data_IF_731523624923
#
_entry.id   IF_731523624923
#
_cell.length_a   1.000
_cell.length_b   1.000
_cell.length_c   1.000
_cell.angle_alpha   90.00
_cell.angle_beta   90.00
_cell.angle_gamma   90.00
#
_symmetry.space_group_name_H-M   'P 1'
#
loop_
_entity.id
_entity.type
_entity.pdbx_description
1 polymer ?
#
# COMPACT_ATOMS: atom_id res chain seq x y z
N UNK A 1 32.40 22.26 39.35
CA UNK A 1 31.57 20.71 39.18
C UNK A 1 33.08 20.01 38.27
N UNK A 2 33.10 18.01 38.37
CA UNK A 2 34.17 17.96 37.46
C UNK A 2 33.63 17.48 36.28
N UNK A 3 34.92 16.75 35.29
CA UNK A 3 34.34 16.33 34.36
C UNK A 3 33.68 15.01 34.51
N UNK A 4 33.42 14.18 35.46
CA UNK A 4 32.90 13.23 35.90
C UNK A 4 30.97 13.56 36.00
N UNK A 5 31.48 14.50 36.83
CA UNK A 5 29.81 15.23 37.30
C UNK A 5 28.89 15.61 35.79
N UNK A 6 29.62 16.19 34.79
CA UNK A 6 29.55 16.99 33.59
C UNK A 6 28.91 16.09 32.95
N UNK A 7 29.48 15.29 32.66
CA UNK A 7 29.53 13.45 31.98
C UNK A 7 27.94 12.79 32.33
N UNK A 8 28.20 12.74 33.97
CA UNK A 8 27.12 11.76 34.30
C UNK A 8 25.60 12.73 34.16
N UNK A 9 25.87 14.07 34.59
CA UNK A 9 24.73 15.17 34.47
C UNK A 9 23.99 14.89 32.26
N UNK A 10 25.25 14.78 31.64
CA UNK A 10 25.01 14.75 30.60
C UNK A 10 24.05 13.43 29.92
N UNK A 11 24.27 12.02 30.38
CA UNK A 11 23.63 10.81 30.69
C UNK A 11 22.08 11.25 31.09
N UNK A 12 22.30 11.38 32.46
CA UNK A 12 21.14 11.27 33.26
C UNK A 12 20.27 12.52 32.53
N UNK A 13 20.28 13.18 31.64
CA UNK A 13 19.76 14.01 30.89
C UNK A 13 18.49 13.43 29.54
N UNK A 14 19.47 12.31 29.63
CA UNK A 14 18.61 11.07 28.06
C UNK A 14 17.76 10.29 28.78
N UNK A 15 17.96 9.94 30.77
CA UNK A 15 17.49 8.42 30.96
C UNK A 15 15.70 8.74 30.72
N UNK A 16 15.25 7.49 31.24
CA UNK A 16 14.03 7.80 31.69
C UNK A 16 13.87 8.08 33.15
N UNK A 17 12.56 9.21 33.64
CA UNK A 17 13.03 9.25 35.08
C UNK A 17 12.77 8.20 35.87
N UNK A 18 12.21 7.18 35.94
CA UNK A 18 12.47 5.86 36.54
C UNK A 18 13.40 4.99 36.91
N UNK A 19 14.47 5.22 36.27
CA UNK A 19 15.76 4.03 35.82
C UNK A 19 16.97 5.36 36.30
N UNK A 20 16.74 6.71 36.33
CA UNK A 20 17.98 7.73 36.32
C UNK A 20 18.57 7.60 37.56
N UNK A 21 18.30 7.45 38.68
CA UNK A 21 19.09 7.91 39.89
C UNK A 21 19.73 6.04 39.99
N UNK A 22 19.54 5.25 40.21
CA UNK A 22 19.78 3.77 39.70
C UNK A 22 21.16 3.69 38.62
N UNK A 23 21.15 3.87 37.26
CA UNK A 23 21.14 3.83 36.63
C UNK A 23 23.14 5.04 36.57
N UNK A 24 22.79 6.38 36.85
CA UNK A 24 23.92 7.11 37.47
C UNK A 24 24.17 6.77 38.40
N UNK A 25 24.28 6.27 39.53
CA UNK A 25 24.72 5.60 40.45
C UNK A 25 25.92 4.45 40.22
N UNK A 26 25.43 3.70 39.33
CA UNK A 26 25.85 2.27 38.53
C UNK A 26 27.07 3.05 37.84
N UNK A 27 26.95 3.84 36.68
CA UNK A 27 27.67 4.26 35.95
C UNK A 27 28.91 5.11 36.78
N UNK A 28 28.70 5.74 37.69
CA UNK A 28 29.49 6.56 38.76
C UNK A 28 30.40 5.61 38.85
N UNK A 29 30.06 4.93 39.93
CA UNK A 29 30.82 4.03 40.17
C UNK A 29 32.03 3.14 39.19
N UNK A 30 31.34 3.00 38.10
CA UNK A 30 32.02 2.37 36.71
C UNK A 30 32.82 2.96 36.60
N UNK A 31 33.08 4.32 36.03
CA UNK A 31 33.68 5.58 35.64
C UNK A 31 34.90 5.75 37.07
N UNK A 32 34.28 5.39 38.17
CA UNK A 32 35.31 5.64 39.43
C UNK A 32 36.13 4.22 39.69
N UNK A 33 35.66 2.82 39.14
CA UNK A 33 36.50 2.07 39.42
C UNK A 33 37.95 2.46 37.88
N UNK A 34 37.42 2.88 37.21
CA UNK A 34 38.17 2.81 35.99
C UNK A 34 39.15 3.88 35.74
N UNK A 35 39.28 4.72 36.40
CA UNK A 35 39.76 5.90 37.06
C UNK A 35 41.01 5.80 38.05
N UNK A 36 40.30 4.84 38.93
CA UNK A 36 41.47 4.26 39.89
C UNK A 36 42.32 3.47 39.52
N UNK A 37 41.71 2.47 38.34
CA UNK A 37 42.72 1.31 37.40
C UNK A 37 43.89 2.47 36.91
N UNK A 38 43.42 3.26 36.23
CA UNK A 38 44.44 4.09 35.12
C UNK A 38 45.22 4.72 36.06
N UNK A 39 44.78 5.21 37.67
CA UNK A 39 46.02 5.52 38.73
C UNK A 39 46.82 4.86 39.18
N UNK A 40 46.75 3.71 39.24
CA UNK A 40 47.53 2.87 39.59
C UNK A 40 48.87 1.93 38.61
N UNK A 41 48.06 2.17 37.21
CA UNK A 41 48.79 1.90 35.99
C UNK A 41 49.83 2.89 35.62
N UNK A 42 49.44 4.57 35.90
CA UNK A 42 50.25 5.41 35.44
C UNK A 42 51.24 5.80 36.52
N UNK A 43 50.68 5.13 37.81
CA UNK A 43 51.73 5.32 38.97
C UNK A 43 51.55 7.16 39.79
N UNK A 44 50.56 7.45 39.32
CA UNK A 44 50.29 8.96 39.42
C UNK A 44 48.75 9.35 39.54
N UNK A 45 48.39 10.57 40.10
CA UNK A 45 47.36 10.92 39.82
C UNK A 45 46.90 11.60 38.63
N UNK A 46 45.74 11.22 38.31
CA UNK A 46 45.23 11.45 36.47
C UNK A 46 44.99 12.89 36.85
N UNK A 47 45.71 13.31 35.47
CA UNK A 47 45.01 14.75 34.98
C UNK A 47 43.80 14.94 34.24
N UNK A 48 43.62 16.36 34.32
CA UNK A 48 42.04 16.32 33.84
C UNK A 48 42.13 15.63 32.05
N UNK A 49 43.70 15.45 31.58
CA UNK A 49 43.74 14.76 29.99
C UNK A 49 43.18 13.35 29.96
N UNK A 50 43.83 12.59 31.29
CA UNK A 50 43.89 11.24 31.85
C UNK A 50 41.85 11.04 31.93
N UNK A 51 41.85 11.85 32.60
CA UNK A 51 39.98 11.90 33.40
C UNK A 51 39.56 11.89 31.75
N UNK A 52 39.37 12.61 30.66
CA UNK A 52 38.78 12.64 29.82
C UNK A 52 38.96 12.10 28.93
N UNK A 53 39.79 11.23 28.97
CA UNK A 53 40.53 9.83 27.93
C UNK A 53 39.87 8.80 28.32
N UNK A 54 39.47 8.16 30.01
CA UNK A 54 38.85 7.58 30.30
C UNK A 54 37.07 7.60 29.75
N UNK A 55 36.61 9.04 30.51
CA UNK A 55 35.48 9.50 29.84
C UNK A 55 34.85 8.95 28.35
N UNK A 56 36.39 9.34 27.73
CA UNK A 56 36.03 8.96 25.78
C UNK A 56 36.27 7.23 25.80
N UNK A 57 36.69 6.48 26.62
CA UNK A 57 36.42 4.81 26.43
C UNK A 57 35.06 4.51 26.88
N UNK A 58 34.33 5.62 27.93
CA UNK A 58 32.85 5.26 27.62
C UNK A 58 31.95 5.46 26.78
N UNK A 59 32.66 6.23 26.04
CA UNK A 59 31.39 6.68 24.57
C UNK A 59 30.96 7.99 24.96
N UNK A 60 30.22 7.94 23.72
CA UNK A 60 29.81 9.98 23.99
C UNK A 60 28.37 9.59 24.76
N UNK A 61 27.68 10.45 25.82
CA UNK A 61 27.10 10.22 26.74
C UNK A 61 25.38 10.07 26.43
N UNK A 62 24.74 10.40 25.14
CA UNK A 62 24.02 10.34 23.95
C UNK A 62 23.63 8.51 23.97
N UNK A 63 25.22 8.43 23.45
CA UNK A 63 25.86 6.98 22.79
C UNK A 63 25.40 5.81 23.98
N UNK A 64 25.62 6.05 25.47
CA UNK A 64 25.40 5.52 26.81
C UNK A 64 24.18 5.18 26.89
N UNK A 65 23.69 6.71 26.79
CA UNK A 65 22.18 6.91 27.61
C UNK A 65 21.50 5.71 26.76
N UNK A 66 21.41 5.53 25.48
CA UNK A 66 20.52 4.78 24.48
C UNK A 66 20.91 3.63 25.00
N UNK A 67 21.75 3.03 25.37
CA UNK A 67 22.42 1.74 26.06
C UNK A 67 20.88 1.21 27.33
N UNK A 68 20.55 2.43 28.27
CA UNK A 68 19.59 2.01 28.97
C UNK A 68 18.00 2.35 28.38
N UNK A 69 17.78 2.68 27.17
CA UNK A 69 16.52 3.43 26.60
C UNK A 69 15.44 2.20 26.73
N UNK A 70 14.52 2.49 27.34
CA UNK A 70 13.36 1.42 27.54
C UNK A 70 12.22 0.67 26.21
N UNK A 71 13.06 1.43 25.35
CA UNK A 71 11.96 0.93 23.92
C UNK A 71 13.11 0.89 22.69
N UNK A 72 12.05 0.68 21.39
CA UNK A 72 12.89 0.57 20.20
C UNK A 72 13.85 2.26 19.81
N UNK A 73 15.01 2.45 19.81
CA UNK A 73 15.65 3.68 18.97
C UNK A 73 15.22 4.56 17.66
N UNK A 74 14.84 3.09 16.95
CA UNK A 74 14.94 3.14 15.58
C UNK A 74 13.50 3.22 15.31
N UNK A 75 13.03 3.90 14.21
CA UNK A 75 11.90 4.75 13.56
C UNK A 75 11.54 3.43 12.45
N UNK A 76 12.09 2.63 11.86
CA UNK A 76 12.29 1.62 10.93
C UNK A 76 13.62 0.49 11.30
N UNK A 77 12.97 -0.57 12.57
CA UNK A 77 14.16 -1.14 13.15
C UNK A 77 14.60 -2.40 12.57
N UNK A 78 15.54 -3.05 12.63
CA UNK A 78 16.40 -3.46 11.66
C UNK A 78 15.90 -4.99 10.80
N UNK A 79 14.62 -5.69 11.65
CA UNK A 79 13.66 -6.67 11.44
C UNK A 79 12.53 -6.45 10.60
N UNK A 80 12.28 -5.11 10.74
CA UNK A 80 10.82 -4.40 9.83
C UNK A 80 11.89 -3.42 8.40
N UNK A 81 12.90 -3.42 8.43
CA UNK A 81 13.51 -2.43 7.37
C UNK A 81 13.44 -3.13 5.87
N UNK A 82 13.81 -4.75 6.09
CA UNK A 82 13.75 -5.00 4.81
C UNK A 82 12.43 -4.94 3.87
N UNK A 83 11.12 -5.24 4.67
CA UNK A 83 9.63 -5.24 4.37
C UNK A 83 9.22 -3.74 3.83
N UNK A 84 9.76 -2.67 4.95
CA UNK A 84 9.58 -1.66 4.49
C UNK A 84 10.11 -1.19 3.27
N UNK A 85 11.41 -1.10 2.72
CA UNK A 85 12.16 -1.05 1.80
C UNK A 85 11.65 -1.58 0.71
N UNK A 86 11.16 -3.00 0.71
CA UNK A 86 10.35 -3.68 -0.14
C UNK A 86 8.79 -2.81 -0.55
N UNK A 87 8.11 -2.15 0.70
CA UNK A 87 6.80 -1.57 0.56
C UNK A 87 6.76 0.09 -0.47
N UNK A 88 8.34 0.52 0.20
CA UNK A 88 8.37 1.80 -0.85
C UNK A 88 9.43 1.15 -2.00
N UNK A 89 9.85 0.93 -2.42
CA UNK A 89 9.76 0.28 -3.98
C UNK A 89 9.03 0.23 -4.79
N UNK A 90 8.40 -0.60 -4.79
CA UNK A 90 7.04 -1.43 -4.82
C UNK A 90 5.98 -0.15 -5.21
N UNK A 91 6.01 0.72 -4.30
CA UNK A 91 5.04 1.88 -4.21
C UNK A 91 5.49 3.16 -4.96
N UNK A 92 6.69 3.61 -4.92
CA UNK A 92 7.34 4.29 -5.87
C UNK A 92 7.02 3.44 -7.83
N UNK A 93 7.71 2.15 -7.97
CA UNK A 93 7.56 1.46 -8.97
C UNK A 93 5.36 1.55 -9.47
N UNK A 94 5.23 1.13 -8.67
CA UNK A 94 3.96 2.01 -9.21
C UNK A 94 3.67 2.89 -9.57
N UNK A 95 3.84 4.48 -8.82
CA UNK A 95 3.79 5.27 -9.12
C UNK A 95 4.32 5.83 -10.02
N UNK A 96 5.39 5.66 -10.32
CA UNK A 96 6.31 5.90 -11.81
C UNK A 96 5.12 5.34 -13.41
N UNK A 97 5.00 3.61 -12.97
CA UNK A 97 3.88 3.72 -13.95
C UNK A 97 2.72 4.14 -14.51
N UNK A 98 2.38 4.31 -13.40
CA UNK A 98 0.76 5.25 -13.04
C UNK A 98 0.87 6.73 -13.59
N UNK A 99 2.05 7.54 -13.09
CA UNK A 99 2.07 8.64 -13.72
C UNK A 99 2.28 9.01 -15.29
N UNK A 100 3.86 7.61 -15.48
CA UNK A 100 4.04 7.32 -17.02
C UNK A 100 2.65 7.15 -17.75
N UNK A 101 1.90 6.71 -17.55
CA UNK A 101 0.43 5.68 -18.58
C UNK A 101 -0.41 7.11 -18.51
N UNK A 102 -0.59 7.98 -17.40
CA UNK A 102 -1.63 9.12 -17.14
C UNK A 102 -0.72 10.34 -18.50
N UNK A 103 0.39 10.46 -18.62
CA UNK A 103 1.05 11.37 -19.22
C UNK A 103 1.05 10.89 -21.10
N UNK A 104 1.25 9.40 -20.93
CA UNK A 104 0.92 9.18 -22.69
C UNK A 104 -0.36 9.54 -22.61
N UNK A 105 -1.53 9.16 -21.83
CA UNK A 105 -2.98 9.10 -22.16
C UNK A 105 -3.16 10.52 -22.65
N UNK A 106 -3.08 12.02 -21.74
CA UNK A 106 -3.21 13.08 -21.97
C UNK A 106 -2.59 13.61 -23.18
N UNK A 107 -0.97 12.95 -23.46
CA UNK A 107 -0.42 13.25 -25.16
C UNK A 107 -1.54 12.74 -26.04
N UNK A 108 -1.81 11.63 -26.08
CA UNK A 108 -2.33 11.35 -26.88
C UNK A 108 -3.62 11.64 -27.45
N UNK A 109 -4.84 12.04 -26.33
CA UNK A 109 -5.90 12.50 -26.59
C UNK A 109 -5.78 14.10 -27.03
N UNK A 110 -4.74 14.58 -27.02
CA UNK A 110 -4.28 16.10 -27.54
C UNK A 110 -4.34 17.21 -26.22
N UNK A 111 -4.41 17.01 -25.05
CA UNK A 111 -5.10 17.65 -23.97
C UNK A 111 -4.03 18.55 -23.60
N UNK A 112 -2.15 17.80 -23.68
CA UNK A 112 -1.01 18.59 -22.96
C UNK A 112 0.00 18.23 -24.02
N UNK A 113 0.62 19.41 -24.10
CA UNK A 113 2.04 18.83 -24.86
C UNK A 113 3.00 18.27 -24.00
N UNK A 114 3.56 17.12 -24.94
CA UNK A 114 4.24 16.64 -24.56
C UNK A 114 5.76 17.30 -23.32
N UNK A 115 5.89 18.21 -23.39
CA UNK A 115 7.15 18.68 -22.66
C UNK A 115 6.19 19.00 -21.11
N UNK A 116 4.91 19.50 -21.34
CA UNK A 116 4.28 19.46 -20.00
C UNK A 116 3.82 18.34 -19.42
N UNK A 117 3.49 17.54 -20.28
CA UNK A 117 2.93 16.47 -19.59
C UNK A 117 3.98 15.65 -19.06
N UNK A 118 5.55 15.62 -19.46
CA UNK A 118 6.65 15.18 -18.83
C UNK A 118 6.90 16.18 -17.48
N UNK A 119 6.46 17.54 -17.45
CA UNK A 119 7.13 18.34 -16.49
C UNK A 119 6.06 17.68 -15.50
N UNK A 120 5.19 17.78 -15.63
CA UNK A 120 3.68 16.99 -14.31
C UNK A 120 4.51 15.69 -13.75
N UNK A 121 4.35 14.74 -14.81
CA UNK A 121 4.80 13.12 -14.57
C UNK A 121 5.86 13.77 -13.75
N UNK A 122 7.15 14.46 -13.62
CA UNK A 122 8.23 14.24 -12.49
C UNK A 122 7.89 14.80 -11.54
N UNK A 123 6.92 16.14 -11.51
CA UNK A 123 6.32 16.96 -10.32
C UNK A 123 5.73 15.90 -9.84
N UNK A 124 5.05 15.03 -10.21
CA UNK A 124 3.82 14.00 -9.50
C UNK A 124 4.77 12.70 -8.85
N UNK A 125 5.69 12.16 -9.12
CA UNK A 125 6.73 11.32 -9.13
C UNK A 125 7.34 12.04 -7.87
N UNK A 126 8.25 13.19 -8.03
CA UNK A 126 8.31 13.89 -6.88
C UNK A 126 7.61 13.84 -5.33
N UNK A 127 6.24 14.40 -5.62
CA UNK A 127 5.56 15.00 -4.54
C UNK A 127 4.81 13.38 -4.12
N UNK A 128 4.50 12.51 -4.93
CA UNK A 128 4.28 11.33 -4.49
C UNK A 128 5.02 10.46 -4.09
N UNK A 129 6.09 10.56 -4.45
CA UNK A 129 7.06 9.61 -4.08
C UNK A 129 7.41 9.78 -2.35
N UNK A 130 7.97 11.67 -1.98
CA UNK A 130 7.90 11.58 -0.69
C UNK A 130 6.99 11.41 0.36
N UNK A 131 5.87 11.42 -0.29
CA UNK A 131 3.96 11.12 0.58
C UNK A 131 4.15 9.48 0.75
N UNK A 132 4.52 8.98 -0.09
CA UNK A 132 4.48 7.08 -0.36
C UNK A 132 6.05 6.75 0.89
N UNK A 133 6.93 7.42 0.87
CA UNK A 133 8.11 7.32 2.01
C UNK A 133 7.45 7.36 3.23
N UNK A 134 6.99 8.62 3.11
CA UNK A 134 6.41 9.54 4.47
C UNK A 134 5.48 8.30 5.66
N UNK A 135 4.36 8.31 4.45
CA UNK A 135 3.25 7.38 4.95
C UNK A 135 4.15 5.64 5.30
N UNK A 136 4.63 5.19 4.63
CA UNK A 136 5.31 3.83 4.83
C UNK A 136 6.24 4.09 6.02
N UNK A 137 7.00 5.12 6.23
CA UNK A 137 7.71 5.50 7.49
C UNK A 137 7.27 5.70 9.10
N UNK A 138 5.75 6.14 8.42
CA UNK A 138 5.01 6.45 9.79
C UNK A 138 4.42 5.00 10.22
N UNK A 139 4.04 4.14 9.18
CA UNK A 139 3.31 3.08 8.83
C UNK A 139 4.27 1.98 9.51
N UNK A 140 5.79 1.86 9.85
CA UNK A 140 7.20 1.33 9.99
C UNK A 140 7.18 1.45 11.38
N UNK A 141 7.36 2.86 11.45
CA UNK A 141 7.53 3.33 12.75
C UNK A 141 6.10 2.69 14.21
N UNK A 142 4.81 3.23 13.87
CA UNK A 142 3.76 2.67 14.78
C UNK A 142 3.71 0.76 14.90
N UNK A 143 4.79 0.12 13.62
CA UNK A 143 4.75 -1.35 13.80
C UNK A 143 5.61 -1.71 14.73
N UNK A 144 6.67 -0.80 14.74
CA UNK A 144 8.29 -1.39 15.51
C UNK A 144 7.45 -0.93 17.11
N UNK A 145 6.62 0.13 17.39
CA UNK A 145 6.43 0.06 18.32
C UNK A 145 5.33 -0.35 19.17
N UNK A 146 4.69 -1.76 18.30
CA UNK A 146 3.71 -2.38 18.85
C UNK A 146 4.71 -3.75 19.65
N UNK A 147 3.80 -4.41 20.92
CA UNK A 147 4.93 -5.05 21.93
C UNK A 147 4.70 -6.47 20.77
N UNK A 148 3.71 -6.56 20.18
CA UNK A 148 3.85 -8.36 19.30
C UNK A 148 3.91 -7.58 17.56
N UNK A 149 4.61 -8.15 17.38
CA UNK A 149 4.70 -7.78 15.57
C UNK A 149 3.72 -8.17 15.07
N UNK A 150 3.34 -8.01 14.19
CA UNK A 150 2.21 -8.46 12.90
C UNK A 150 2.38 -10.10 12.43
N UNK A 151 1.32 -10.64 12.76
CA UNK A 151 1.72 -12.11 12.04
C UNK A 151 2.21 -12.26 11.12
N UNK A 152 2.60 -11.37 10.35
CA UNK A 152 2.90 -11.37 8.39
C UNK A 152 4.68 -11.81 9.11
N UNK A 153 4.89 -11.10 9.69
CA UNK A 153 6.51 -11.02 10.52
C UNK A 153 6.66 -12.34 11.01
N UNK A 154 5.94 -12.54 11.66
CA UNK A 154 6.33 -13.70 12.42
C UNK A 154 5.77 -15.13 11.76
N UNK A 155 5.28 -15.03 11.30
CA UNK A 155 4.30 -16.60 10.91
C UNK A 155 4.43 -17.00 9.00
N UNK A 156 5.63 -16.18 8.51
CA UNK A 156 5.97 -16.78 7.31
C UNK A 156 6.30 -17.92 6.99
N UNK A 157 5.78 -18.64 5.86
CA UNK A 157 6.01 -20.03 5.07
C UNK A 157 7.08 -20.02 4.41
N UNK A 158 7.76 -21.21 4.14
CA UNK A 158 8.77 -21.22 3.27
C UNK A 158 8.66 -21.06 1.76
N UNK A 159 6.73 -21.83 2.07
CA UNK A 159 6.40 -21.34 0.20
C UNK A 159 6.21 -19.68 -0.36
N UNK A 160 6.18 -19.22 0.60
CA UNK A 160 5.75 -17.70 0.22
C UNK A 160 7.17 -16.87 -0.16
N UNK A 161 8.05 -17.48 -0.09
CA UNK A 161 9.57 -16.59 -0.88
C UNK A 161 9.75 -16.36 -1.62
N UNK A 162 8.69 -16.88 -2.75
CA UNK A 162 9.31 -16.20 -3.94
C UNK A 162 8.72 -14.66 -4.43
N UNK A 163 8.07 -14.34 -3.10
CA UNK A 163 7.79 -13.21 -3.84
C UNK A 163 9.05 -11.82 -3.11
N UNK A 164 10.19 -12.54 -2.38
CA UNK A 164 11.15 -11.35 -2.28
C UNK A 164 12.17 -11.99 -2.99
N UNK A 165 12.01 -13.11 -4.27
CA UNK A 165 13.07 -12.76 -5.40
C UNK A 165 12.42 -11.54 -6.81
N UNK A 166 11.15 -11.43 -6.23
CA UNK A 166 10.65 -9.91 -7.04
C UNK A 166 11.03 -8.94 -6.54
N UNK A 167 11.59 -8.84 -5.13
CA UNK A 167 11.63 -7.74 -4.55
C UNK A 167 12.96 -7.63 -4.71
N UNK A 168 13.76 -8.34 -4.79
CA UNK A 168 15.54 -8.12 -5.32
C UNK A 168 15.16 -7.31 -6.92
N UNK A 169 14.68 -6.33 -6.39
CA UNK A 169 15.41 -5.26 -7.98
C UNK A 169 16.65 -4.90 -7.90
N UNK A 170 17.47 -6.01 -8.44
CA UNK A 170 18.62 -5.35 -9.01
C UNK A 170 18.67 -4.93 -10.47
N UNK A 171 18.93 -3.79 -10.36
CA UNK A 171 19.30 -3.65 -12.03
C UNK A 171 19.75 -4.68 -12.61
N UNK A 172 20.29 -5.59 -12.68
CA UNK A 172 21.10 -6.80 -13.36
C UNK A 172 20.03 -7.90 -13.68
N UNK A 173 18.73 -7.87 -12.23
CA UNK A 173 18.09 -9.27 -12.41
C UNK A 173 16.92 -8.72 -13.27
N UNK A 174 16.64 -7.62 -13.50
CA UNK A 174 15.35 -6.48 -14.38
C UNK A 174 15.90 -6.61 -15.68
N UNK A 175 16.93 -6.26 -16.15
CA UNK A 175 17.82 -6.60 -17.46
C UNK A 175 17.97 -7.68 -17.85
N UNK A 176 18.47 -8.90 -17.26
CA UNK A 176 17.84 -10.47 -17.95
C UNK A 176 16.87 -10.83 -17.32
N UNK A 177 15.93 -10.33 -16.78
CA UNK A 177 14.16 -10.62 -16.96
C UNK A 177 13.77 -9.80 -18.42
N UNK A 178 14.19 -8.92 -18.61
CA UNK A 178 13.64 -8.00 -20.09
C UNK A 178 14.60 -8.57 -21.30
N UNK A 179 15.79 -8.91 -20.91
CA UNK A 179 16.60 -10.01 -22.31
C UNK A 179 15.82 -10.69 -22.51
N UNK A 180 15.26 -12.06 -21.58
CA UNK A 180 14.71 -13.41 -20.99
C UNK A 180 13.12 -13.12 -21.79
N UNK A 181 12.57 -11.54 -21.62
CA UNK A 181 11.31 -11.83 -22.31
C UNK A 181 11.18 -11.44 -24.08
N UNK A 182 12.34 -11.60 -24.87
CA UNK A 182 12.57 -11.44 -26.27
C UNK A 182 12.55 -12.64 -26.36
N UNK A 183 13.44 -13.87 -25.72
CA UNK A 183 13.92 -15.04 -26.25
C UNK A 183 13.05 -16.36 -25.92
N UNK A 184 11.68 -15.90 -24.91
CA UNK A 184 10.19 -16.90 -23.98
C UNK A 184 9.13 -16.84 -24.82
N UNK A 185 9.20 -16.38 -25.97
CA UNK A 185 7.97 -16.22 -26.69
C UNK A 185 7.38 -17.28 -26.94
N UNK A 186 7.96 -18.83 -27.15
CA UNK A 186 7.86 -20.26 -27.58
C UNK A 186 7.66 -21.14 -26.86
N UNK A 187 7.55 -20.81 -25.40
CA UNK A 187 7.20 -21.98 -24.36
C UNK A 187 6.60 -21.38 -22.98
N UNK A 188 5.18 -21.72 -23.17
CA UNK A 188 4.09 -21.70 -22.51
C UNK A 188 4.21 -22.27 -20.90
N UNK A 189 5.02 -21.66 -19.71
CA UNK A 189 5.49 -22.21 -18.70
C UNK A 189 4.17 -21.55 -17.66
N UNK A 190 3.43 -22.63 -17.70
CA UNK A 190 2.36 -22.76 -16.84
C UNK A 190 3.07 -21.90 -15.04
N UNK A 191 2.65 -20.67 -15.03
CA UNK A 191 3.14 -19.68 -14.04
C UNK A 191 2.58 -20.51 -12.53
N UNK A 192 2.99 -21.22 -11.68
CA UNK A 192 1.81 -21.89 -10.37
C UNK A 192 1.71 -20.28 -9.86
N UNK A 193 0.15 -20.13 -9.85
CA UNK A 193 -0.73 -19.45 -8.79
C UNK A 193 -0.03 -18.81 -7.60
N UNK A 194 0.83 -17.97 -7.50
CA UNK A 194 1.18 -18.28 -5.92
C UNK A 194 0.15 -18.41 -4.74
N UNK A 195 0.27 -18.65 -3.83
CA UNK A 195 -1.26 -18.87 -3.00
C UNK A 195 -0.97 -18.00 -1.82
N UNK A 196 -1.37 -16.93 -1.60
CA UNK A 196 -0.62 -16.08 -0.71
C UNK A 196 -1.73 -16.57 0.31
N UNK A 197 -1.01 -16.44 2.12
CA UNK A 197 -2.16 -16.49 3.09
C UNK A 197 -3.14 -15.75 3.01
N UNK A 198 -4.43 -16.16 3.55
CA UNK A 198 -5.68 -15.27 3.66
C UNK A 198 -5.35 -13.87 4.37
N UNK A 199 -4.20 -14.09 5.88
CA UNK A 199 -4.22 -12.61 6.51
C UNK A 199 -2.91 -12.19 5.57
N UNK A 200 -2.16 -12.54 4.65
CA UNK A 200 -1.03 -11.41 3.95
C UNK A 200 -1.93 -10.61 2.87
N UNK A 201 -3.36 -11.43 1.89
CA UNK A 201 -3.75 -11.13 1.31
C UNK A 201 -4.90 -9.99 1.68
N UNK A 202 -5.54 -10.13 2.72
CA UNK A 202 -6.14 -9.28 3.31
C UNK A 202 -5.33 -7.83 3.54
N UNK A 203 -4.08 -7.79 3.81
CA UNK A 203 -2.52 -7.10 4.63
C UNK A 203 -2.87 -6.39 3.38
N UNK A 204 -2.29 -6.91 2.35
CA UNK A 204 -2.31 -6.39 0.43
C UNK A 204 -3.31 -5.67 0.44
N UNK A 205 -4.30 -6.07 0.65
CA UNK A 205 -6.27 -5.41 0.28
C UNK A 205 -5.76 -4.14 0.73
N UNK A 206 -5.86 -4.19 2.30
CA UNK A 206 -6.19 -2.83 3.22
C UNK A 206 -4.80 -2.19 2.80
N UNK A 207 -3.32 -2.39 2.49
CA UNK A 207 -2.73 -1.21 2.11
C UNK A 207 -3.09 -0.41 0.52
N UNK A 208 -3.40 -1.65 -0.30
CA UNK A 208 -3.68 -0.98 -1.34
C UNK A 208 -4.93 -0.14 -1.72
N UNK A 209 -6.01 -0.30 -0.68
CA UNK A 209 -6.90 0.45 0.00
C UNK A 209 -6.69 1.78 0.07
N UNK A 210 -6.21 1.30 1.20
CA UNK A 210 -4.95 2.80 1.69
C UNK A 210 -4.71 3.37 0.80
N UNK A 211 -3.65 3.03 -0.21
CA UNK A 211 -3.38 3.76 -1.11
C UNK A 211 -4.71 4.85 -2.14
N UNK A 212 -5.47 4.01 -2.44
CA UNK A 212 -6.60 4.28 -3.20
C UNK A 212 -7.31 5.35 -2.35
N UNK A 213 -7.77 5.26 -0.99
CA UNK A 213 -8.22 6.19 -0.31
C UNK A 213 -7.65 7.67 -0.05
N UNK A 214 -6.36 7.40 0.31
CA UNK A 214 -5.90 8.77 -0.05
C UNK A 214 -5.20 9.46 -0.45
N UNK A 215 -5.33 8.88 -1.80
CA UNK A 215 -5.37 9.24 -3.74
C UNK A 215 -6.76 9.80 -3.61
N UNK A 216 -7.76 9.23 -3.65
CA UNK A 216 -9.61 9.72 -3.45
C UNK A 216 -9.51 10.80 -2.32
N UNK A 217 -9.20 11.25 -1.59
CA UNK A 217 -9.00 12.08 -0.52
C UNK A 217 -8.35 13.09 -0.46
N UNK A 218 -7.71 13.19 -2.09
CA UNK A 218 -7.01 14.46 -2.53
C UNK A 218 -5.16 14.69 -1.54
N UNK A 219 -5.26 13.49 -0.46
CA UNK A 219 -3.78 13.38 0.35
C UNK A 219 -2.99 12.97 -0.36
N UNK A 220 -3.28 12.18 -1.11
CA UNK A 220 -1.75 11.44 -2.02
C UNK A 220 -1.91 13.03 -3.30
N UNK A 221 -0.94 13.30 -2.87
CA UNK A 221 -0.26 14.98 -4.26
C UNK A 221 0.16 14.32 -5.24
N UNK A 222 -0.03 13.29 -6.14
CA UNK A 222 -0.24 12.82 -7.29
C UNK A 222 -0.84 14.03 -8.56
N UNK A 223 -0.16 14.35 -9.21
CA UNK A 223 -0.86 15.66 -9.72
C UNK A 223 -0.47 15.47 -11.17
N UNK A 224 -1.10 15.35 -12.17
CA UNK A 224 -2.71 15.86 -12.27
C UNK A 224 -3.70 14.70 -12.45
N UNK A 225 -3.51 13.68 -11.62
CA UNK A 225 -4.24 12.57 -11.58
C UNK A 225 -4.96 12.42 -10.01
N UNK A 226 -5.47 13.90 -9.64
CA UNK A 226 -6.59 13.62 -8.85
C UNK A 226 -7.69 13.81 -9.37
N UNK A 227 -8.84 13.05 -8.40
CA UNK A 227 -10.10 12.90 -8.56
C UNK A 227 -10.87 14.14 -8.99
N UNK A 228 -10.51 15.32 -8.82
CA UNK A 228 -10.35 16.58 -9.28
C UNK A 228 -9.94 16.86 -10.80
N UNK A 229 -8.69 16.93 -10.96
CA UNK A 229 -8.02 16.74 -12.54
C UNK A 229 -8.93 15.69 -13.26
N UNK A 230 -9.84 14.35 -12.87
CA UNK A 230 -10.24 13.23 -13.75
C UNK A 230 -11.60 14.10 -14.26
N UNK A 231 -12.15 15.25 -13.41
CA UNK A 231 -13.32 15.66 -13.64
C UNK A 231 -12.63 16.51 -14.86
N UNK A 232 -12.01 16.77 -15.55
CA UNK A 232 -11.58 18.10 -16.55
C UNK A 232 -11.14 17.16 -17.30
N UNK A 233 -9.75 16.30 -17.44
CA UNK A 233 -9.60 15.37 -18.50
C UNK A 233 -10.52 15.18 -19.49
N UNK A 234 -11.32 15.23 -19.58
CA UNK A 234 -12.25 14.72 -21.25
C UNK A 234 -13.00 15.86 -21.76
N UNK A 235 -11.79 16.94 -22.21
CA UNK A 235 -11.68 18.23 -23.21
C UNK A 235 -12.24 18.23 -24.64
N UNK A 236 -13.25 16.72 -24.89
CA UNK A 236 -13.56 16.49 -26.22
C UNK A 236 -14.82 15.82 -26.13
N UNK A 237 -16.05 16.16 -26.93
CA UNK A 237 -17.05 15.86 -27.45
C UNK A 237 -17.24 14.29 -27.90
N UNK A 238 -17.29 13.44 -27.19
CA UNK A 238 -16.98 11.65 -28.10
C UNK A 238 -18.62 11.53 -28.83
N UNK A 239 -18.75 11.57 -30.08
CA UNK A 239 -19.86 11.22 -31.00
C UNK A 239 -21.28 12.43 -30.39
N UNK A 240 -20.66 13.52 -29.96
CA UNK A 240 -21.66 14.67 -29.41
C UNK A 240 -22.18 14.50 -27.96
N UNK A 241 -21.54 13.67 -27.13
CA UNK A 241 -21.55 13.23 -26.00
C UNK A 241 -20.45 14.02 -25.43
N UNK A 242 -20.85 14.55 -24.17
CA UNK A 242 -19.69 15.21 -23.30
C UNK A 242 -19.13 14.26 -21.59
N UNK A 243 -18.42 13.79 -22.16
CA UNK A 243 -18.12 12.64 -21.29
C UNK A 243 -17.70 13.26 -19.46
N UNK A 244 -16.68 14.36 -20.23
CA UNK A 244 -15.97 14.47 -18.77
C UNK A 244 -17.07 15.38 -18.23
N UNK A 245 -18.17 16.31 -18.21
CA UNK A 245 -19.12 16.64 -17.52
C UNK A 245 -20.04 15.57 -17.03
N UNK A 246 -20.34 14.56 -17.67
CA UNK A 246 -20.85 12.98 -17.15
C UNK A 246 -20.00 12.53 -16.28
N UNK A 247 -18.97 12.34 -16.50
CA UNK A 247 -17.91 11.80 -15.02
C UNK A 247 -17.34 12.50 -14.32
N UNK A 248 -17.45 14.04 -14.11
CA UNK A 248 -17.90 15.09 -13.64
C UNK A 248 -19.31 15.10 -12.37
N UNK A 249 -20.04 14.77 -12.74
CA UNK A 249 -21.52 14.67 -11.53
C UNK A 249 -21.18 13.44 -11.19
N UNK A 250 -20.86 12.09 -11.96
CA UNK A 250 -20.74 11.26 -10.94
C UNK A 250 -19.93 10.99 -10.40
N UNK A 251 -18.41 11.53 -10.46
CA UNK A 251 -17.65 11.53 -9.18
C UNK A 251 -18.26 12.46 -7.93
N UNK A 252 -18.90 13.31 -8.25
CA UNK A 252 -19.46 14.32 -7.18
C UNK A 252 -20.24 13.48 -6.12
N UNK A 253 -21.11 12.89 -7.19
CA UNK A 253 -22.05 11.73 -5.84
C UNK A 253 -21.03 10.93 -5.27
N UNK A 254 -20.31 10.62 -5.57
CA UNK A 254 -19.28 9.22 -5.20
C UNK A 254 -18.23 9.87 -4.56
N UNK A 255 -17.82 11.04 -4.40
CA UNK A 255 -16.51 11.29 -3.54
C UNK A 255 -16.93 10.85 -2.44
N UNK A 256 -17.67 11.23 -1.26
CA UNK A 256 -17.89 10.49 0.33
C UNK A 256 -17.99 9.27 0.13
N UNK A 257 -19.39 8.69 -0.51
CA UNK A 257 -19.51 7.35 -0.32
C UNK A 257 -18.38 6.86 -0.92
N UNK A 258 -17.37 6.65 -1.56
CA UNK A 258 -16.34 6.41 -2.25
C UNK A 258 -15.46 6.31 -1.42
N UNK A 259 -15.06 7.19 -0.15
CA UNK A 259 -14.45 7.60 0.96
C UNK A 259 -14.74 6.55 1.98
N UNK A 260 -16.30 6.66 2.23
CA UNK A 260 -16.73 5.71 3.14
C UNK A 260 -16.35 4.05 2.94
N UNK A 261 -16.58 3.73 1.57
CA UNK A 261 -16.63 2.28 0.95
C UNK A 261 -15.17 2.12 1.35
N UNK A 262 -14.06 2.63 0.79
CA UNK A 262 -12.32 2.43 1.22
C UNK A 262 -12.00 2.48 2.49
N UNK A 263 -12.82 3.16 3.33
CA UNK A 263 -12.39 3.51 4.87
C UNK A 263 -12.89 1.78 5.31
N UNK A 264 -14.28 1.53 5.57
CA UNK A 264 -14.93 0.45 5.72
C UNK A 264 -14.29 -0.91 5.13
N UNK A 265 -13.64 -0.98 3.82
CA UNK A 265 -12.88 -1.53 3.23
C UNK A 265 -11.53 -2.31 4.03
N UNK A 266 -11.10 -1.01 4.58
CA UNK A 266 -9.40 -1.12 4.87
C UNK A 266 -9.55 -2.07 6.77
N UNK A 267 -10.46 -1.10 7.18
CA UNK A 267 -11.32 -2.23 8.35
C UNK A 267 -11.44 -2.99 8.28
N UNK A 268 -12.35 -3.70 7.64
CA UNK A 268 -12.56 -4.76 7.24
C UNK A 268 -11.78 -6.01 7.23
N UNK A 269 -10.51 -5.94 5.80
CA UNK A 269 -9.59 -6.39 5.76
C UNK A 269 -8.35 -6.42 6.86
N UNK A 270 -8.52 -5.33 7.68
CA UNK A 270 -7.73 -5.01 9.47
C UNK A 270 -7.88 -6.11 9.77
N UNK A 271 -8.67 -6.24 10.24
CA UNK A 271 -9.89 -7.20 10.93
C UNK A 271 -10.05 -8.73 10.43
N UNK A 272 -10.00 -8.89 9.20
CA UNK A 272 -9.75 -10.15 8.63
C UNK A 272 -8.36 -10.64 8.82
N UNK A 273 -7.28 -9.86 8.55
CA UNK A 273 -5.71 -9.87 9.04
C UNK A 273 -5.76 -10.59 10.42
N UNK A 274 -6.36 -9.57 11.36
CA UNK A 274 -6.34 -10.97 12.79
C UNK A 274 -7.05 -11.75 12.86
N UNK A 275 -8.32 -11.60 12.49
CA UNK A 275 -8.73 -12.93 12.47
C UNK A 275 -8.83 -13.61 11.34
N UNK A 276 -7.94 -14.64 10.94
CA UNK A 276 -7.87 -15.56 9.89
C UNK A 276 -8.65 -16.47 10.35
N UNK A 277 -9.46 -16.96 11.13
CA UNK A 277 -10.48 -18.33 10.96
C UNK A 277 -11.75 -17.81 11.12
N UNK A 278 -11.93 -16.61 11.40
CA UNK A 278 -13.61 -16.31 11.31
C UNK A 278 -14.34 -16.54 9.86
N UNK A 279 -15.12 -17.36 9.65
CA UNK A 279 -15.22 -17.95 8.10
C UNK A 279 -16.40 -16.98 7.92
N UNK A 280 -17.79 -16.93 9.02
CA UNK A 280 -18.90 -16.29 8.98
C UNK A 280 -18.53 -15.12 8.60
N UNK A 281 -17.90 -14.24 9.14
CA UNK A 281 -17.79 -12.92 9.15
C UNK A 281 -17.13 -12.31 7.90
N UNK A 282 -16.00 -13.44 7.57
CA UNK A 282 -15.60 -13.06 6.13
C UNK A 282 -16.86 -12.96 4.93
N UNK A 283 -17.57 -14.52 4.98
CA UNK A 283 -18.74 -14.35 4.09
C UNK A 283 -19.47 -12.94 4.19
N UNK A 284 -20.21 -12.54 5.43
CA UNK A 284 -20.82 -11.46 5.88
C UNK A 284 -20.55 -9.86 4.94
N UNK A 285 -18.66 -9.75 5.06
CA UNK A 285 -17.98 -8.50 4.50
C UNK A 285 -18.12 -9.10 3.12
N UNK A 286 -18.10 -10.35 3.01
CA UNK A 286 -17.90 -10.45 1.16
C UNK A 286 -19.21 -9.90 0.72
N UNK A 287 -20.53 -10.08 0.95
CA UNK A 287 -22.05 -10.32 0.66
C UNK A 287 -22.10 -8.41 0.90
N UNK A 288 -21.71 -7.69 1.86
CA UNK A 288 -21.57 -6.61 2.03
C UNK A 288 -21.21 -5.64 0.72
N UNK A 289 -20.05 -5.94 0.71
CA UNK A 289 -19.27 -5.20 -0.33
C UNK A 289 -19.86 -5.52 -1.85
N UNK A 290 -19.74 -6.58 -1.70
CA UNK A 290 -20.81 -7.42 -3.04
C UNK A 290 -22.46 -6.52 -3.28
N UNK A 291 -22.85 -6.13 -2.31
CA UNK A 291 -23.88 -5.69 -2.27
C UNK A 291 -23.92 -4.11 -2.70
N UNK A 292 -22.90 -3.23 -2.10
CA UNK A 292 -22.45 -1.75 -2.73
C UNK A 292 -22.27 -2.08 -3.94
N UNK A 293 -21.18 -3.43 -4.74
CA UNK A 293 -21.09 -2.89 -5.83
C UNK A 293 -22.30 -3.20 -6.67
N UNK A 294 -23.02 -4.18 -6.50
CA UNK A 294 -24.21 -4.28 -7.19
C UNK A 294 -25.46 -2.94 -6.97
N UNK A 295 -25.20 -2.43 -6.10
CA UNK A 295 -26.16 -0.97 -5.89
C UNK A 295 -25.46 0.10 -6.68
N UNK A 296 -23.73 0.02 -6.77
CA UNK A 296 -23.00 1.15 -7.88
C UNK A 296 -23.92 0.95 -9.26
N UNK A 297 -23.36 0.03 -9.89
CA UNK A 297 -23.59 -0.58 -11.04
C UNK A 297 -25.66 -0.33 -11.58
N UNK A 298 -26.35 -1.09 -10.52
CA UNK A 298 -27.67 -0.39 -10.69
C UNK A 298 -27.74 1.23 -10.58
N UNK A 299 -26.99 2.03 -9.76
CA UNK A 299 -27.56 3.26 -9.75
C UNK A 299 -26.58 4.10 -11.04
N UNK A 300 -25.50 3.02 -11.56
CA UNK A 300 -25.16 4.07 -13.17
C UNK A 300 -25.95 3.51 -13.77
N UNK A 301 -26.88 2.24 -13.87
CA UNK A 301 -27.55 1.86 -15.17
C UNK A 301 -28.96 2.90 -14.54
N UNK A 302 -29.41 3.07 -13.89
CA UNK A 302 -30.94 3.43 -13.85
C UNK A 302 -31.18 5.12 -13.51
N UNK A 303 -30.18 5.83 -12.42
CA UNK A 303 -30.39 6.95 -11.77
C UNK A 303 -28.72 8.10 -12.16
N UNK A 304 -28.18 7.48 -12.70
CA UNK A 304 -26.72 8.49 -12.71
C UNK A 304 -26.61 9.02 -14.23
N UNK A 305 -25.88 10.45 -14.10
CA UNK A 305 -25.87 10.96 -15.24
C UNK A 305 -25.28 10.36 -16.66
N UNK A 306 -24.76 9.06 -16.27
CA UNK A 306 -24.32 8.35 -17.29
C UNK A 306 -25.89 7.60 -18.30
N UNK A 307 -26.85 7.22 -17.36
CA UNK A 307 -28.38 6.35 -17.62
C UNK A 307 -28.25 6.76 -18.88
N UNK A 308 -28.95 7.98 -19.36
CA UNK A 308 -29.15 8.23 -20.76
C UNK A 308 -28.10 8.03 -21.70
N UNK A 309 -27.08 7.58 -21.90
CA UNK A 309 -26.44 7.13 -22.86
C UNK A 309 -26.06 5.76 -22.92
N UNK A 310 -26.00 4.85 -21.72
CA UNK A 310 -25.99 3.82 -21.48
C UNK A 310 -27.21 3.08 -21.47
N UNK A 311 -28.78 3.14 -21.23
CA UNK A 311 -29.39 2.62 -20.87
C UNK A 311 -30.19 1.97 -22.27
N UNK A 312 -31.07 0.74 -22.04
CA UNK A 312 -31.40 -0.01 -22.83
C UNK A 312 -33.24 -0.45 -22.69
N UNK A 313 -34.29 0.12 -22.87
CA UNK A 313 -35.58 -0.65 -22.40
C UNK A 313 -35.64 -1.90 -22.34
N UNK A 314 -34.95 -2.54 -23.11
CA UNK A 314 -34.99 -3.98 -23.78
C UNK A 314 -34.33 -4.59 -24.06
N UNK A 315 -34.22 -5.99 -23.78
CA UNK A 315 -33.01 -7.15 -24.33
C UNK A 315 -33.00 -7.41 -25.80
N UNK A 316 -34.12 -7.21 -26.54
CA UNK A 316 -33.82 -6.74 -27.79
C UNK A 316 -32.71 -5.40 -28.26
N UNK A 317 -33.20 -4.41 -27.65
CA UNK A 317 -32.62 -2.99 -28.03
C UNK A 317 -31.46 -3.41 -27.69
N UNK A 318 -30.62 -4.03 -26.48
CA UNK A 318 -29.66 -4.58 -26.05
C UNK A 318 -28.96 -5.18 -27.13
N UNK A 319 -29.57 -6.61 -27.52
CA UNK A 319 -28.92 -7.04 -28.73
C UNK A 319 -28.70 -6.51 -30.24
N UNK A 320 -29.51 -5.75 -30.33
CA UNK A 320 -29.27 -5.42 -31.78
C UNK A 320 -28.15 -4.15 -31.64
N UNK A 321 -27.80 -3.23 -30.62
CA UNK A 321 -26.78 -2.20 -30.17
C UNK A 321 -25.05 -3.16 -30.01
N UNK A 322 -25.60 -3.94 -29.65
CA UNK A 322 -24.21 -4.86 -29.35
C UNK A 322 -24.21 -5.65 -30.70
N UNK A 323 -24.89 -6.36 -31.51
CA UNK A 323 -24.46 -6.71 -33.27
C UNK A 323 -24.15 -5.53 -34.16
N UNK A 324 -24.94 -4.70 -33.93
CA UNK A 324 -24.55 -3.13 -35.03
C UNK A 324 -22.61 -2.90 -34.33
N UNK A 325 -22.07 -2.82 -33.28
CA UNK A 325 -20.95 -2.83 -32.99
C UNK A 325 -20.27 -3.80 -33.73
N UNK A 326 -20.35 -4.63 -33.68
CA UNK A 326 -19.98 -5.96 -34.49
C UNK A 326 -19.92 -6.15 -35.68
N UNK A 327 -20.85 -5.65 -36.16
CA UNK A 327 -20.86 -5.24 -37.72
C UNK A 327 -20.27 -4.22 -38.35
N UNK A 328 -20.39 -3.46 -37.68
CA UNK A 328 -19.78 -2.18 -38.06
C UNK A 328 -18.59 -1.72 -37.96
N UNK A 329 -17.59 -2.59 -37.08
CA UNK A 329 -16.03 -2.77 -36.59
C UNK A 329 -15.78 -1.72 -36.00
N UNK A 330 -16.50 -0.55 -35.56
CA UNK A 330 -15.83 -0.02 -34.43
C UNK A 330 -17.08 0.08 -33.47
N UNK A 331 -16.21 0.17 -32.15
CA UNK A 331 -16.84 0.05 -30.88
C UNK A 331 -17.55 1.84 -30.21
N UNK A 332 -18.29 2.41 -30.57
CA UNK A 332 -18.61 3.36 -29.74
C UNK A 332 -18.82 3.43 -28.14
N UNK A 333 -18.47 4.39 -27.91
CA UNK A 333 -18.30 4.23 -26.21
C UNK A 333 -18.96 4.21 -25.29
N UNK A 334 -20.15 4.62 -25.75
CA UNK A 334 -21.19 4.27 -25.12
C UNK A 334 -21.41 2.82 -25.29
N UNK A 335 -21.67 2.20 -26.08
CA UNK A 335 -21.90 0.74 -26.15
C UNK A 335 -21.01 -0.07 -25.50
N UNK A 336 -19.76 0.42 -25.64
CA UNK A 336 -19.16 -0.32 -24.41
C UNK A 336 -18.92 0.07 -23.05
N UNK A 337 -19.28 1.18 -22.46
CA UNK A 337 -19.96 1.38 -20.94
C UNK A 337 -20.93 0.75 -21.02
N UNK A 338 -22.00 0.61 -21.58
CA UNK A 338 -23.81 -0.21 -21.35
C UNK A 338 -22.76 -1.87 -21.26
N UNK A 339 -22.13 -2.32 -22.08
CA UNK A 339 -21.52 -3.62 -21.86
C UNK A 339 -20.96 -3.56 -20.38
N UNK A 340 -19.82 -2.65 -20.29
CA UNK A 340 -18.82 -2.45 -18.75
C UNK A 340 -20.27 -2.65 -17.50
N UNK A 341 -21.18 -1.74 -17.98
CA UNK A 341 -22.19 -2.05 -16.52
C UNK A 341 -22.95 -2.93 -16.19
N UNK A 342 -23.72 -3.52 -17.21
CA UNK A 342 -24.20 -4.74 -17.37
C UNK A 342 -23.80 -5.80 -17.10
N UNK A 343 -22.38 -5.87 -17.37
CA UNK A 343 -21.36 -7.29 -16.51
C UNK A 343 -21.13 -7.07 -15.46
N UNK A 344 -20.30 -5.57 -15.12
CA UNK A 344 -20.55 -5.79 -13.97
C UNK A 344 -21.41 -5.68 -12.65
N UNK A 345 -23.04 -5.52 -13.32
CA UNK A 345 -23.72 -5.77 -12.19
C UNK A 345 -24.00 -7.09 -12.15
N UNK A 346 -24.00 -7.81 -13.38
CA UNK A 346 -24.23 -9.10 -13.27
C UNK A 346 -22.75 -10.51 -12.40
N UNK A 347 -21.55 -9.66 -12.72
CA UNK A 347 -20.53 -10.21 -11.76
C UNK A 347 -21.16 -9.53 -10.54
N UNK A 348 -21.36 -8.63 -9.63
CA UNK A 348 -21.77 -8.52 -8.43
C UNK A 348 -22.76 -9.29 -7.94
N UNK A 349 -23.94 -9.55 -8.88
CA UNK A 349 -24.83 -10.08 -8.58
C UNK A 349 -24.22 -11.66 -7.89
N UNK A 350 -23.61 -12.32 -9.16
CA UNK A 350 -22.79 -13.90 -9.28
C UNK A 350 -21.52 -13.78 -7.69
N UNK A 351 -21.21 -12.17 -7.30
CA UNK A 351 -20.29 -12.68 -6.32
C UNK A 351 -21.28 -12.91 -4.68
N UNK A 352 -22.48 -12.07 -4.96
CA UNK A 352 -23.06 -12.22 -3.70
C UNK A 352 -24.06 -13.70 -3.51
N UNK A 353 -24.74 -14.23 -4.87
CA UNK A 353 -24.98 -15.74 -4.80
C UNK A 353 -24.12 -16.22 -3.97
N UNK A 354 -22.52 -16.44 -4.52
CA UNK A 354 -21.52 -17.20 -3.98
C UNK A 354 -21.54 -16.91 -2.54
N UNK A 355 -21.37 -15.46 -2.09
CA UNK A 355 -21.30 -15.48 -0.77
C UNK A 355 -22.32 -15.64 0.11
N UNK A 356 -23.74 -15.46 -0.33
CA UNK A 356 -24.72 -16.12 0.03
C UNK A 356 -24.81 -17.96 0.48
N UNK A 357 -24.38 -18.21 -0.55
CA UNK A 357 -24.31 -19.64 -0.93
C UNK A 357 -23.22 -20.14 0.66
N UNK A 358 -22.40 -19.12 0.62
CA UNK A 358 -21.05 -19.99 1.70
C UNK A 358 -21.77 -19.42 3.14
N UNK A 359 -22.59 -18.56 3.62
CA UNK A 359 -23.31 -18.19 4.50
C UNK A 359 -24.18 -19.24 5.32
N UNK A 360 -24.94 -19.78 3.71
CA UNK A 360 -26.11 -20.60 4.24
C UNK A 360 -25.80 -22.12 4.34
N UNK A 361 -24.71 -22.53 3.62
CA UNK A 361 -24.20 -23.97 4.07
C UNK A 361 -22.91 -24.26 4.45
N UNK A 362 -22.23 -23.45 4.49
CA UNK A 362 -20.94 -23.32 5.09
C UNK A 362 -19.73 -24.15 3.94
N UNK A 363 -20.58 -24.50 2.97
CA UNK A 363 -19.82 -24.93 1.72
C UNK A 363 -19.38 -24.20 0.69
N UNK A 364 -18.27 -24.03 -0.27
CA UNK A 364 -17.85 -23.28 -1.45
C UNK A 364 -19.14 -24.11 -2.48
N UNK A 365 -20.00 -22.85 -3.42
CA UNK A 365 -20.67 -23.56 -4.55
C UNK A 365 -19.61 -24.51 -5.49
N UNK A 366 -20.48 -25.32 -6.20
CA UNK A 366 -20.42 -26.74 -6.98
C UNK A 366 -19.27 -26.39 -8.29
N UNK A 367 -19.91 -24.86 -8.75
CA UNK A 367 -18.95 -24.28 -9.67
C UNK A 367 -17.90 -23.86 -9.40
N UNK A 368 -17.79 -23.21 -8.15
CA UNK A 368 -16.39 -22.85 -7.66
C UNK A 368 -15.18 -24.43 -7.54
N UNK A 369 -16.17 -25.14 -6.88
CA UNK A 369 -14.73 -26.07 -6.78
C UNK A 369 -14.38 -26.84 -7.87
N UNK A 370 -14.60 -27.00 -9.08
CA UNK A 370 -14.17 -27.52 -10.13
C UNK A 370 -13.01 -26.23 -10.73
N UNK A 371 -13.31 -24.99 -10.18
CA UNK A 371 -11.97 -24.41 -10.77
C UNK A 371 -10.89 -24.44 -9.80
N UNK A 372 -11.10 -24.85 -8.83
CA UNK A 372 -10.09 -25.31 -7.79
C UNK A 372 -9.72 -26.60 -7.91
N UNK A 373 -10.06 -27.63 -8.20
CA UNK A 373 -9.86 -28.90 -8.76
C UNK A 373 -9.34 -29.12 -10.18
N UNK A 374 -9.85 -28.44 -10.71
CA UNK A 374 -8.70 -28.02 -12.13
C UNK A 374 -7.58 -27.42 -12.01
N UNK A 375 -7.03 -26.41 -10.92
CA UNK A 375 -5.88 -25.56 -11.10
C UNK A 375 -5.01 -26.04 -9.92
N UNK A 376 -5.65 -27.63 -9.79
CA UNK A 376 -4.88 -28.34 -8.91
C UNK A 376 -4.26 -29.66 -9.69
N UNK A 377 -4.30 -29.73 -10.50
CA UNK A 377 -4.44 -30.47 -12.05
C UNK A 377 -3.31 -30.21 -12.75
#
# INVERSE_FOLDING_TARGET
MTLTERYLKAVAAQLPKASREDIVAELRDAIQTRMEDREEELGRPLTEADEEAVLREFGHPLSVAARYGSGPQHVVGPELYPWWMFGVKVGLMALVCITAIAAIVRVLVGDEEVGRAIGQALHSVFTGGITIIGLATIAGFVIERQKEKPAFLRDWRVKDLGLFELAGMDADTVSRHVAGTVETSSRGRRRGRMTLSPAARAMGSAAAWTVLLLWWAGLLMVTPLRPEDLFTLGGATINGVDYADILGRILAVLYWPGIAYAACRIAFDLIRAANPGQVRFTALGDLAFGGAQAWLFAWLWTASPLAPVIHVDSVQAFVERIRAAFDGGLWSLSTVLMACVIFGLLQALFKMSGALWRLVTGQLMPFDRRRWDAAAA
#
